data_IF_482390969285
#
_entry.id   IF_482390969285
#
_cell.length_a   1.000
_cell.length_b   1.000
_cell.length_c   1.000
_cell.angle_alpha   90.00
_cell.angle_beta   90.00
_cell.angle_gamma   90.00
#
_symmetry.space_group_name_H-M   'P 1'
#
loop_
_entity.id
_entity.type
_entity.pdbx_description
1 polymer ?
#
# COMPACT_ATOMS: atom_id res chain seq x y z
N UNK A 1 -8.45 -10.18 34.87
CA UNK A 1 -8.88 -8.85 35.97
C UNK A 1 -10.05 -7.94 34.80
N UNK A 2 -11.20 -8.01 35.64
CA UNK A 2 -12.39 -7.55 34.82
C UNK A 2 -12.64 -5.97 34.28
N UNK A 3 -13.29 -5.47 33.83
CA UNK A 3 -13.57 -3.93 33.55
C UNK A 3 -14.26 -3.18 34.73
N UNK A 4 -13.97 -1.91 35.12
CA UNK A 4 -15.09 -1.37 36.11
C UNK A 4 -16.09 -1.56 36.09
N UNK A 5 -17.41 -1.63 36.86
CA UNK A 5 -18.69 -1.23 37.17
C UNK A 5 -19.26 -0.22 37.53
N UNK A 6 -18.42 0.57 38.48
CA UNK A 6 -19.44 1.24 39.14
C UNK A 6 -19.77 2.57 38.26
N UNK A 7 -20.93 2.88 39.22
CA UNK A 7 -21.56 4.32 38.24
C UNK A 7 -20.44 5.64 38.42
N UNK A 8 -20.20 6.16 37.92
CA UNK A 8 -18.80 7.47 37.44
C UNK A 8 -18.01 6.93 36.74
N UNK A 9 -17.45 5.57 36.44
CA UNK A 9 -16.38 4.80 35.74
C UNK A 9 -16.51 4.66 34.66
N UNK A 10 -17.52 6.09 33.91
CA UNK A 10 -17.39 6.42 32.23
C UNK A 10 -15.93 6.84 31.96
N UNK A 11 -14.99 7.48 32.55
CA UNK A 11 -13.89 8.19 31.96
C UNK A 11 -13.00 7.22 31.70
N UNK A 12 -12.86 6.48 32.98
CA UNK A 12 -12.12 5.20 32.57
C UNK A 12 -12.29 4.18 31.60
N UNK A 13 -13.36 3.55 31.12
CA UNK A 13 -14.01 2.73 30.44
C UNK A 13 -13.96 3.40 29.37
N UNK A 14 -13.89 4.56 28.66
CA UNK A 14 -13.63 5.61 27.51
C UNK A 14 -12.25 5.56 27.09
N UNK A 15 -11.14 5.75 28.22
CA UNK A 15 -9.97 5.65 28.01
C UNK A 15 -9.34 4.71 27.91
N UNK A 16 -9.70 3.47 28.44
CA UNK A 16 -9.42 2.48 28.14
C UNK A 16 -9.49 2.07 26.44
N UNK A 17 -10.88 2.08 26.13
CA UNK A 17 -11.00 1.81 25.07
C UNK A 17 -10.31 2.83 24.20
N UNK A 18 -10.10 3.56 23.68
CA UNK A 18 -9.46 4.41 23.07
C UNK A 18 -7.97 4.17 23.20
N UNK A 19 -7.28 3.35 24.43
CA UNK A 19 -5.85 2.90 24.06
C UNK A 19 -5.83 1.62 23.56
N UNK A 20 -6.64 1.04 23.90
CA UNK A 20 -6.99 -0.86 23.34
C UNK A 20 -7.35 -0.39 21.83
N UNK A 21 -8.11 0.10 21.36
CA UNK A 21 -8.12 0.65 19.84
C UNK A 21 -7.14 1.09 18.96
N UNK A 22 -5.96 1.15 19.91
CA UNK A 22 -4.47 1.29 18.91
C UNK A 22 -3.84 -0.25 18.51
N UNK A 23 -4.44 -1.17 19.12
CA UNK A 23 -3.78 -2.54 18.57
C UNK A 23 -4.28 -3.04 17.56
N UNK A 24 -5.62 -2.55 17.38
CA UNK A 24 -6.35 -3.10 15.77
C UNK A 24 -5.60 -1.99 14.82
N UNK A 25 -5.14 -2.81 13.83
CA UNK A 25 -4.61 -2.72 12.66
C UNK A 25 -5.26 -1.97 12.03
N UNK A 26 -6.63 -1.60 11.38
CA UNK A 26 -7.24 -0.85 10.93
C UNK A 26 -7.36 -0.15 11.28
N UNK A 27 -7.61 0.38 12.59
CA UNK A 27 -7.92 1.82 13.43
C UNK A 27 -6.37 2.33 13.10
N UNK A 28 -5.50 1.83 13.48
CA UNK A 28 -4.04 2.17 13.74
C UNK A 28 -3.39 2.56 11.92
N UNK A 29 -3.45 1.94 11.03
CA UNK A 29 -3.32 2.45 9.62
C UNK A 29 -4.42 3.36 9.35
N UNK A 30 -5.82 3.61 10.09
CA UNK A 30 -6.77 4.86 9.19
C UNK A 30 -5.98 6.11 9.86
N UNK A 31 -5.49 5.96 11.27
CA UNK A 31 -5.44 7.06 12.49
C UNK A 31 -3.83 7.57 12.28
N UNK A 32 -2.97 6.85 12.01
CA UNK A 32 -1.66 7.32 12.03
C UNK A 32 -1.29 8.19 10.59
N UNK A 33 -1.89 8.34 9.84
CA UNK A 33 -1.47 8.93 8.59
C UNK A 33 -0.33 8.55 7.65
N UNK A 34 -0.57 7.09 7.53
CA UNK A 34 0.59 6.57 6.89
C UNK A 34 0.45 6.43 5.53
N UNK A 35 -0.86 6.40 5.15
CA UNK A 35 -1.68 6.80 3.86
C UNK A 35 -0.58 7.74 3.03
N UNK A 36 -0.46 8.54 3.34
CA UNK A 36 0.15 9.79 3.03
C UNK A 36 1.90 9.74 2.67
N UNK A 37 1.90 8.70 3.28
CA UNK A 37 3.66 8.58 2.96
C UNK A 37 3.64 7.35 1.92
N UNK A 38 2.73 6.66 1.71
CA UNK A 38 2.83 5.94 0.44
C UNK A 38 2.87 6.66 -1.13
N UNK A 39 3.56 5.14 -1.69
CA UNK A 39 3.53 5.75 -3.52
C UNK A 39 2.14 6.77 -3.92
N UNK A 40 1.05 6.28 -3.29
CA UNK A 40 -0.52 6.62 -3.79
C UNK A 40 -1.01 8.10 -3.17
N UNK A 41 -0.55 7.90 -2.19
CA UNK A 41 -0.86 8.70 -1.17
C UNK A 41 -2.66 8.87 -1.01
N UNK A 42 -3.11 7.88 -0.71
CA UNK A 42 -4.70 7.71 -0.92
C UNK A 42 -5.36 7.19 -2.39
N UNK A 43 -5.01 7.99 -3.29
CA UNK A 43 -5.59 7.81 -4.44
C UNK A 43 -5.69 6.41 -5.08
N UNK A 44 -6.64 6.71 -5.62
CA UNK A 44 -6.96 4.68 -6.53
C UNK A 44 -5.92 4.87 -7.61
N UNK A 45 -5.50 5.93 -8.43
CA UNK A 45 -4.61 5.13 -9.50
C UNK A 45 -3.67 6.46 -9.35
N UNK A 46 -2.67 6.41 -10.65
CA UNK A 46 -1.87 7.25 -10.53
C UNK A 46 -1.39 7.61 -11.82
N UNK A 47 -1.16 8.42 -12.54
CA UNK A 47 -0.17 8.51 -14.04
C UNK A 47 1.79 8.48 -13.74
N UNK A 48 2.20 7.67 -14.58
CA UNK A 48 3.59 7.86 -14.56
C UNK A 48 4.64 7.26 -15.82
N UNK A 49 5.75 7.83 -16.17
CA UNK A 49 6.58 7.30 -17.17
C UNK A 49 7.32 6.21 -16.58
N UNK A 50 7.25 5.40 -17.91
CA UNK A 50 8.24 4.35 -17.54
C UNK A 50 9.73 4.08 -17.69
N UNK A 51 10.65 3.75 -16.93
CA UNK A 51 12.01 3.94 -16.82
C UNK A 51 12.46 2.80 -17.48
N UNK A 52 12.40 1.77 -17.17
CA UNK A 52 13.05 0.61 -17.52
C UNK A 52 11.78 -1.11 -16.85
N UNK A 53 12.38 -1.83 -18.16
CA UNK A 53 11.46 -3.12 -18.48
C UNK A 53 12.27 -4.01 -17.50
N UNK A 54 11.51 -4.82 -16.23
CA UNK A 54 11.92 -6.02 -15.60
C UNK A 54 11.10 -7.03 -15.97
N UNK A 55 12.03 -8.33 -15.14
CA UNK A 55 11.08 -9.48 -14.78
C UNK A 55 11.48 -9.76 -13.86
N UNK A 56 10.61 -10.07 -12.66
CA UNK A 56 10.47 -10.39 -11.95
C UNK A 56 10.53 -11.67 -11.72
N UNK A 57 11.03 -12.46 -10.44
CA UNK A 57 10.71 -14.01 -10.78
C UNK A 57 10.03 -14.23 -9.44
N UNK A 58 9.16 -15.49 -9.96
CA UNK A 58 8.02 -15.88 -8.92
C UNK A 58 8.48 -16.65 -8.21
N UNK A 59 7.46 -16.30 -7.03
CA UNK A 59 8.01 -17.05 -5.40
C UNK A 59 7.54 -18.68 -5.70
N UNK A 60 8.54 -19.09 -5.68
CA UNK A 60 8.89 -20.56 -4.92
C UNK A 60 7.60 -21.54 -4.59
N UNK A 61 6.59 -22.55 -4.70
CA UNK A 61 7.24 -23.23 -5.87
C UNK A 61 7.38 -22.96 -7.19
N UNK A 62 6.69 -21.72 -8.06
CA UNK A 62 6.39 -21.91 -9.32
C UNK A 62 7.47 -21.73 -9.84
N UNK A 63 8.23 -21.67 -10.90
CA UNK A 63 8.86 -21.18 -12.56
C UNK A 63 8.10 -20.30 -13.29
N UNK A 64 8.48 -18.75 -12.90
CA UNK A 64 8.17 -18.14 -14.10
C UNK A 64 8.54 -16.89 -13.97
N UNK A 65 8.66 -16.51 -15.17
CA UNK A 65 9.16 -14.87 -14.97
C UNK A 65 7.73 -13.88 -15.51
N UNK A 66 7.53 -12.97 -14.21
CA UNK A 66 6.46 -11.77 -14.04
C UNK A 66 6.82 -10.95 -14.53
N UNK A 67 6.42 -10.36 -16.26
CA UNK A 67 6.65 -9.42 -17.02
C UNK A 67 6.44 -8.09 -16.14
N UNK A 68 7.32 -7.39 -15.92
CA UNK A 68 7.06 -5.77 -15.07
C UNK A 68 7.33 -4.96 -15.53
N UNK A 69 7.05 -3.48 -15.30
CA UNK A 69 7.90 -2.16 -15.49
C UNK A 69 8.36 -1.10 -14.52
N UNK A 70 8.95 -0.63 -14.13
CA UNK A 70 10.08 0.30 -13.79
C UNK A 70 9.19 1.68 -14.13
N UNK A 71 8.39 2.06 -13.04
CA UNK A 71 7.28 3.23 -13.63
C UNK A 71 7.82 4.48 -12.20
N UNK A 72 8.08 6.01 -12.90
CA UNK A 72 8.11 6.94 -11.88
C UNK A 72 6.84 7.69 -12.04
N UNK A 73 6.17 7.71 -10.64
CA UNK A 73 5.05 8.71 -10.57
C UNK A 73 5.23 10.10 -11.42
N UNK A 74 4.73 10.61 -12.12
CA UNK A 74 4.43 12.19 -12.54
C UNK A 74 4.41 13.03 -10.83
N UNK A 75 3.12 12.93 -10.27
CA UNK A 75 2.31 13.70 -9.25
C UNK A 75 3.82 13.76 -7.90
N UNK A 76 4.66 12.81 -7.77
CA UNK A 76 5.71 12.79 -6.69
C UNK A 76 6.82 12.25 -6.95
N UNK A 77 7.22 11.51 -7.95
CA UNK A 77 8.65 11.24 -8.77
C UNK A 77 9.01 10.42 -7.68
N UNK A 78 8.13 9.13 -7.18
CA UNK A 78 8.56 7.80 -6.13
C UNK A 78 8.29 7.02 -7.88
N UNK A 79 9.81 5.82 -7.86
CA UNK A 79 9.51 4.97 -8.29
C UNK A 79 8.92 3.79 -7.63
N UNK A 80 8.44 2.97 -8.63
CA UNK A 80 7.88 1.89 -8.33
C UNK A 80 7.71 0.81 -9.03
N UNK A 81 7.46 -0.59 -8.73
CA UNK A 81 7.29 -1.54 -9.86
C UNK A 81 6.18 -2.20 -10.12
N UNK A 82 5.58 -1.93 -10.84
CA UNK A 82 4.20 -1.97 -11.94
C UNK A 82 4.30 -3.84 -12.72
N UNK A 83 2.89 -4.69 -12.62
CA UNK A 83 2.73 -5.78 -13.18
C UNK A 83 2.44 -5.95 -14.71
N UNK A 84 2.38 -6.01 -16.03
CA UNK A 84 2.25 -6.09 -16.80
C UNK A 84 0.99 -7.53 -17.04
N UNK A 85 0.00 -7.44 -17.02
CA UNK A 85 -0.75 -8.41 -17.03
C UNK A 85 -1.02 -9.01 -18.85
N UNK A 86 -1.21 -9.79 -19.10
CA UNK A 86 -1.74 -10.96 -20.13
C UNK A 86 0.22 -11.09 -21.03
N UNK A 87 -0.21 -11.88 -22.06
CA UNK A 87 1.06 -12.53 -22.81
C UNK A 87 1.42 -11.46 -23.80
N UNK A 88 2.36 -10.65 -23.95
CA UNK A 88 3.45 -9.91 -25.43
C UNK A 88 3.14 -8.67 -24.69
N UNK A 89 1.77 -8.45 -24.16
CA UNK A 89 1.76 -6.65 -23.50
C UNK A 89 2.96 -6.22 -23.38
N UNK A 90 3.89 -7.13 -22.89
CA UNK A 90 5.33 -5.74 -22.67
C UNK A 90 5.94 -5.10 -24.31
N UNK A 91 5.40 -5.88 -25.09
CA UNK A 91 5.89 -5.32 -26.13
C UNK A 91 5.03 -3.95 -26.38
N UNK A 92 4.20 -3.90 -26.19
CA UNK A 92 3.50 -2.15 -26.36
C UNK A 92 3.64 -1.64 -25.17
N UNK A 93 5.22 -1.66 -24.82
CA UNK A 93 5.13 -0.43 -23.49
C UNK A 93 6.59 -0.09 -24.24
N UNK A 94 6.71 1.38 -24.14
CA UNK A 94 7.72 1.95 -25.31
C UNK A 94 8.69 2.45 -23.70
N UNK A 95 9.95 2.69 -22.94
CA UNK A 95 10.50 3.51 -22.32
C UNK A 95 10.76 4.88 -22.38
N UNK A 96 10.19 5.47 -21.49
CA UNK A 96 10.46 7.14 -21.41
C UNK A 96 9.11 8.06 -22.22
N UNK A 97 8.05 6.61 -22.42
CA UNK A 97 6.82 7.56 -23.28
C UNK A 97 5.64 7.42 -22.02
N UNK A 98 4.68 8.43 -22.34
CA UNK A 98 3.83 8.55 -21.04
C UNK A 98 2.08 8.22 -20.80
#
# INVERSE_FOLDING_TARGET
>A
MGKTRGMGAGRKLRTHRRRQRWADKSYKKSNLGNEWKKPFAGSSHAKGIVLEKIGIEAKQPNSAIRKCARVQLIKNGKKIAAFVPNDGCLNYIEENVR
#
